data_IF_783699616822
#
_entry.id   IF_783699616822
#
_cell.length_a   1.000
_cell.length_b   1.000
_cell.length_c   1.000
_cell.angle_alpha   90.00
_cell.angle_beta   90.00
_cell.angle_gamma   90.00
#
_symmetry.space_group_name_H-M   'P 1'
#
loop_
_entity.id
_entity.type
_entity.pdbx_description
1 polymer ?
#
# COMPACT_ATOMS: atom_id res chain seq x y z
N UNK A 1 10.29 15.60 1.12
CA UNK A 1 8.77 14.34 1.26
C UNK A 1 9.62 13.19 1.12
N UNK A 2 9.13 12.29 1.54
CA UNK A 2 9.49 10.91 1.13
C UNK A 2 8.31 10.28 0.05
N UNK A 3 9.15 9.75 -0.79
CA UNK A 3 8.14 8.61 -1.66
C UNK A 3 8.51 7.62 -1.71
N UNK A 4 7.56 6.77 -2.14
CA UNK A 4 7.50 5.18 -2.02
C UNK A 4 6.63 4.79 -3.11
N UNK A 5 7.26 3.17 -3.45
CA UNK A 5 7.05 3.02 -5.13
C UNK A 5 6.60 1.32 -4.55
N UNK A 6 5.85 0.85 -4.20
CA UNK A 6 5.50 -0.24 -3.37
C UNK A 6 5.08 -1.61 -4.34
N UNK A 7 5.56 -2.87 -5.18
CA UNK A 7 5.06 -3.12 -6.19
C UNK A 7 4.95 -4.58 -5.36
N UNK A 8 3.06 -4.63 -5.72
CA UNK A 8 2.62 -6.52 -5.37
C UNK A 8 2.49 -7.06 -6.62
N UNK A 9 3.38 -8.32 -6.49
CA UNK A 9 2.44 -9.15 -7.31
C UNK A 9 1.57 -9.59 -6.86
N UNK A 10 0.36 -10.31 -7.43
CA UNK A 10 -0.52 -10.57 -6.59
C UNK A 10 -0.51 -12.28 -7.04
N UNK A 11 -0.96 -12.99 -6.33
CA UNK A 11 -1.46 -14.32 -6.99
C UNK A 11 -2.29 -14.38 -8.19
N UNK A 12 -2.48 -15.32 -9.00
CA UNK A 12 -3.29 -15.31 -10.35
C UNK A 12 -4.96 -14.91 -9.74
N UNK A 13 -5.36 -13.86 -10.25
CA UNK A 13 -7.20 -13.29 -10.56
C UNK A 13 -7.41 -12.92 -8.78
N UNK A 14 -5.87 -12.34 -8.24
CA UNK A 14 -6.00 -11.49 -6.35
C UNK A 14 -5.43 -10.25 -6.61
N UNK A 15 -5.15 -9.84 -7.92
CA UNK A 15 -4.52 -8.39 -7.71
C UNK A 15 -6.00 -7.25 -6.89
N UNK A 16 -7.10 -7.52 -8.03
CA UNK A 16 -8.90 -6.43 -7.36
C UNK A 16 -9.05 -7.00 -6.34
N UNK A 17 -8.79 -8.33 -5.74
CA UNK A 17 -9.50 -8.57 -4.44
C UNK A 17 -8.98 -8.15 -3.62
N UNK A 18 -7.17 -8.08 -3.62
CA UNK A 18 -6.40 -7.20 -2.86
C UNK A 18 -6.85 -6.01 -2.06
N UNK A 19 -7.07 -5.10 -3.51
CA UNK A 19 -7.19 -3.69 -2.90
C UNK A 19 -8.86 -3.26 -2.96
N UNK A 20 -9.88 -4.16 -3.25
CA UNK A 20 -10.87 -4.19 -2.57
C UNK A 20 -11.38 -4.27 -1.61
N UNK A 21 -10.69 -5.43 -0.89
CA UNK A 21 -10.68 -5.40 0.63
C UNK A 21 -9.73 -4.87 1.36
N UNK A 22 -8.71 -3.99 1.17
CA UNK A 22 -8.08 -3.13 1.38
C UNK A 22 -9.35 -1.86 1.57
N UNK A 23 -9.69 -1.73 0.80
CA UNK A 23 -10.99 -0.47 0.26
C UNK A 23 -12.30 -0.76 1.38
N UNK A 24 -12.51 -2.13 1.28
CA UNK A 24 -13.75 -2.11 1.85
C UNK A 24 -13.88 -2.52 3.35
N UNK A 25 -12.55 -2.63 4.14
CA UNK A 25 -12.26 -2.46 5.73
C UNK A 25 -11.97 -1.00 5.89
N UNK A 26 -12.06 0.11 4.86
CA UNK A 26 -11.86 1.04 6.08
C UNK A 26 -10.12 2.09 5.64
N UNK A 27 -9.36 0.67 5.65
CA UNK A 27 -7.79 0.83 5.51
C UNK A 27 -7.19 1.80 4.86
N UNK A 28 -7.59 2.64 3.77
CA UNK A 28 -7.49 3.35 2.70
C UNK A 28 -7.35 4.63 3.49
N UNK A 29 -8.65 4.53 3.69
CA UNK A 29 -8.80 6.33 4.65
C UNK A 29 -8.07 6.26 5.62
N UNK A 30 -8.01 4.86 6.55
CA UNK A 30 -7.35 5.82 7.82
C UNK A 30 -6.03 5.90 7.72
N UNK A 31 -5.71 5.16 6.47
CA UNK A 31 -3.80 5.57 6.18
C UNK A 31 -4.04 7.02 5.84
N UNK A 32 -4.88 7.55 4.71
CA UNK A 32 -4.65 9.14 3.81
C UNK A 32 -5.15 9.80 5.24
N UNK A 33 -5.99 9.53 6.43
CA UNK A 33 -6.35 10.58 7.12
C UNK A 33 -5.04 10.34 8.51
N UNK A 34 -3.62 9.56 8.42
CA UNK A 34 -2.43 9.90 9.51
C UNK A 34 -1.58 11.20 8.91
N UNK A 35 -0.98 11.24 10.17
CA UNK A 35 -0.10 12.05 10.33
C UNK A 35 1.18 11.98 9.29
N UNK A 36 1.22 13.22 8.60
CA UNK A 36 2.33 13.37 7.58
C UNK A 36 2.08 12.74 5.77
N UNK A 37 0.88 12.16 6.24
CA UNK A 37 0.32 11.26 4.67
C UNK A 37 -0.02 12.14 3.83
N UNK A 38 0.88 12.36 2.77
CA UNK A 38 0.51 13.42 2.05
C UNK A 38 0.20 12.84 0.42
N UNK A 39 0.13 11.03 0.38
CA UNK A 39 -0.43 10.33 -0.98
C UNK A 39 -0.48 9.25 -0.18
N UNK A 40 -1.14 8.28 -0.90
CA UNK A 40 -1.55 6.69 -0.64
C UNK A 40 -2.71 6.38 -1.71
N UNK A 41 -2.14 5.57 -3.22
CA UNK A 41 -3.20 5.71 -3.76
C UNK A 41 -2.47 4.25 -4.66
N UNK A 42 -3.40 3.37 -5.05
CA UNK A 42 -3.30 2.08 -5.54
C UNK A 42 -3.55 2.61 -7.38
N UNK A 43 -2.40 1.45 -7.87
CA UNK A 43 -2.52 1.68 -9.35
C UNK A 43 -2.46 -0.04 -9.92
N UNK A 44 -3.27 -0.58 -10.76
CA UNK A 44 -3.29 -1.39 -11.84
C UNK A 44 -2.23 -1.04 -12.59
N UNK A 45 -1.37 -2.18 -13.13
CA UNK A 45 -1.05 -2.48 -14.22
C UNK A 45 -1.58 -2.14 -15.54
N UNK A 46 -1.33 -1.57 -16.66
CA UNK A 46 -2.37 -1.73 -17.92
C UNK A 46 -2.26 -3.32 -18.64
N UNK A 47 -1.24 -3.90 -18.55
CA UNK A 47 -0.57 -4.85 -18.51
C UNK A 47 -1.15 -6.46 -18.28
N UNK A 48 -1.08 -6.32 -16.69
CA UNK A 48 -1.65 -7.34 -15.99
C UNK A 48 -2.82 -6.54 -14.83
N UNK A 49 -4.02 -7.00 -14.13
CA UNK A 49 -4.45 -6.18 -12.96
C UNK A 49 -3.90 -7.37 -11.50
N UNK A 50 -3.24 -8.12 -11.90
CA UNK A 50 -2.39 -8.68 -10.62
C UNK A 50 -0.95 -8.13 -10.45
N UNK A 51 -0.42 -7.37 -11.06
CA UNK A 51 0.54 -6.36 -10.94
C UNK A 51 -0.19 -4.94 -10.19
N UNK A 52 0.11 -4.72 -9.37
CA UNK A 52 -0.52 -3.73 -8.32
C UNK A 52 0.78 -2.71 -7.89
N UNK A 53 0.42 -1.78 -8.28
CA UNK A 53 1.53 -0.31 -7.72
C UNK A 53 0.57 0.24 -6.89
N UNK A 54 1.47 0.57 -5.41
CA UNK A 54 1.08 1.41 -4.14
C UNK A 54 2.09 2.77 -4.74
N UNK A 55 2.07 3.77 -4.50
CA UNK A 55 2.44 5.02 -4.08
C UNK A 55 1.89 5.81 -3.07
N UNK A 56 3.19 6.04 -2.56
CA UNK A 56 2.98 6.67 -0.93
C UNK A 56 3.71 7.86 -1.23
N UNK A 57 3.03 8.93 -0.32
CA UNK A 57 3.88 10.27 -0.32
C UNK A 57 4.21 10.81 0.81
N UNK A 58 5.05 10.42 1.78
CA UNK A 58 5.21 11.26 3.61
C UNK A 58 6.02 12.14 3.40
N UNK A 59 5.29 13.17 4.51
CA UNK A 59 5.75 14.67 4.90
C UNK A 59 7.33 14.06 5.10
N UNK A 60 7.71 12.60 5.89
CA UNK A 60 9.27 12.86 6.37
C UNK A 60 9.07 10.83 6.89
N UNK A 61 10.55 10.76 6.68
CA UNK A 61 10.54 9.29 7.24
C UNK A 61 10.20 8.33 8.32
N UNK A 62 9.78 10.00 9.22
CA UNK A 62 9.84 9.42 10.75
C UNK A 62 8.06 9.28 10.74
N UNK A 63 7.71 9.96 10.08
CA UNK A 63 6.18 9.55 9.99
C UNK A 63 5.52 8.48 8.82
N UNK A 64 6.54 7.96 8.34
CA UNK A 64 6.30 6.77 7.08
C UNK A 64 6.82 5.61 8.09
N UNK A 65 7.50 5.80 9.50
CA UNK A 65 8.08 4.54 9.89
C UNK A 65 6.97 4.39 11.14
N UNK A 66 5.98 5.53 11.93
CA UNK A 66 4.81 5.65 12.61
C UNK A 66 3.96 5.06 12.02
N UNK A 67 3.69 5.62 10.33
CA UNK A 67 2.62 4.22 9.91
C UNK A 67 2.82 3.23 9.93
N UNK A 68 3.65 2.46 9.36
CA UNK A 68 4.31 1.15 9.52
C UNK A 68 3.70 0.31 11.59
N UNK A 69 3.61 1.41 12.48
CA UNK A 69 3.39 0.48 13.41
C UNK A 69 1.41 0.71 13.69
N UNK A 70 1.00 0.91 12.89
CA UNK A 70 -0.24 0.72 13.35
C UNK A 70 -0.94 -0.55 13.49
N UNK A 71 -2.47 -0.52 13.91
CA UNK A 71 -3.35 -1.43 13.68
C UNK A 71 -3.86 -1.43 12.83
N UNK A 72 -3.90 -0.58 12.06
CA UNK A 72 -4.72 -0.93 10.73
C UNK A 72 -3.98 -1.53 9.82
N UNK A 73 -2.37 -0.76 9.89
CA UNK A 73 -1.51 -1.94 9.27
C UNK A 73 -1.07 -3.58 9.28
N UNK A 74 -1.32 -3.57 10.53
CA UNK A 74 -0.99 -5.38 11.17
C UNK A 74 -2.31 -6.01 10.63
N UNK A 75 -3.30 -5.02 10.03
CA UNK A 75 -4.73 -5.81 9.39
C UNK A 75 -4.27 -5.75 8.10
N UNK A 76 -3.72 -5.02 7.15
CA UNK A 76 -3.23 -4.70 5.81
C UNK A 76 -2.21 -5.88 5.71
N UNK A 77 -1.50 -6.38 6.56
CA UNK A 77 -0.67 -7.16 6.60
C UNK A 77 -1.39 -8.52 6.12
N UNK A 78 -2.35 -8.91 6.92
CA UNK A 78 -3.39 -10.12 6.88
C UNK A 78 -3.81 -10.35 5.88
N UNK A 79 -4.50 -9.65 5.16
CA UNK A 79 -4.80 -9.07 3.59
C UNK A 79 -4.08 -9.13 2.60
N UNK A 80 -2.57 -8.65 2.60
CA UNK A 80 -1.52 -8.89 2.07
C UNK A 80 -1.20 -10.31 1.70
N UNK A 81 -0.87 -11.37 3.40
CA UNK A 81 -1.12 -12.43 2.77
C UNK A 81 -1.70 -13.32 2.20
N UNK A 82 -2.76 -13.24 2.39
CA UNK A 82 -3.94 -14.01 1.48
C UNK A 82 -3.93 -13.59 0.16
N UNK A 83 -3.25 -12.67 -0.53
CA UNK A 83 -3.44 -12.44 -1.91
C UNK A 83 -1.90 -12.40 -2.65
N UNK A 84 -1.00 -11.63 -1.93
CA UNK A 84 0.00 -11.46 -2.51
C UNK A 84 1.46 -12.53 -2.67
N UNK A 85 2.13 -12.44 -3.14
CA UNK A 85 3.04 -13.68 -3.33
C UNK A 85 4.58 -12.49 -3.42
N UNK A 86 4.67 -11.91 -3.88
CA UNK A 86 5.90 -10.62 -3.85
C UNK A 86 5.66 -9.43 -3.68
N UNK A 87 6.63 -8.67 -3.03
CA UNK A 87 6.22 -7.05 -3.00
C UNK A 87 7.91 -6.71 -2.73
N UNK A 88 8.09 -5.56 -3.59
CA UNK A 88 9.32 -4.65 -4.29
C UNK A 88 8.95 -3.52 -3.88
N UNK A 89 10.20 -2.48 -2.92
CA UNK A 89 10.03 -1.30 -2.11
C UNK A 89 11.28 -0.59 -2.82
N UNK A 90 10.60 1.10 -3.69
CA UNK A 90 11.91 1.80 -3.66
C UNK A 90 11.57 2.99 -3.02
N UNK A 91 12.71 3.68 -2.45
CA UNK A 91 12.24 5.21 -1.66
C UNK A 91 13.09 5.93 -2.27
N UNK A 92 12.71 7.05 -2.07
CA UNK A 92 13.31 8.43 -2.76
C UNK A 92 12.95 9.45 -2.10
N UNK A 93 13.62 10.22 -1.59
CA UNK A 93 13.48 11.65 -0.85
C UNK A 93 13.45 12.32 -2.12
N UNK A 94 12.52 13.09 -2.06
CA UNK A 94 12.24 14.63 -2.95
C UNK A 94 12.75 15.83 -2.27
#
# INVERSE_FOLDING_TARGET
>A
MLLLLVKYTAKPGDGEKFVREITDFGILNTVRAEDGCEGYDYYFSAESPDTVLLVEKWASAKQQEAHLQTAHMAELMKIKERYISGTSVEKTVL
#
